data_IF_081283098923
#
_entry.id   IF_081283098923
#
_cell.length_a   1.000
_cell.length_b   1.000
_cell.length_c   1.000
_cell.angle_alpha   90.00
_cell.angle_beta   90.00
_cell.angle_gamma   90.00
#
_symmetry.space_group_name_H-M   'P 1'
#
loop_
_entity.id
_entity.type
_entity.pdbx_description
1 polymer ?
#
# COMPACT_ATOMS: atom_id res chain seq x y z
N UNK A 1 31.07 -30.39 41.17
CA UNK A 1 30.11 -30.76 40.38
C UNK A 1 29.11 -29.32 39.92
N UNK A 2 29.43 -29.00 38.78
CA UNK A 2 28.82 -29.16 37.42
C UNK A 2 27.37 -28.68 37.25
N UNK A 3 27.09 -27.63 36.25
CA UNK A 3 27.66 -27.41 35.37
C UNK A 3 27.15 -26.17 34.19
N UNK A 4 27.87 -25.74 33.32
CA UNK A 4 28.05 -24.52 32.84
C UNK A 4 26.57 -23.69 31.95
N UNK A 5 26.29 -22.73 31.61
CA UNK A 5 25.24 -21.97 30.79
C UNK A 5 26.24 -22.41 28.93
N UNK A 6 25.11 -22.80 28.31
CA UNK A 6 25.62 -22.50 26.73
C UNK A 6 24.98 -21.50 26.23
N UNK A 7 25.36 -20.29 25.96
CA UNK A 7 25.12 -19.64 24.58
C UNK A 7 25.35 -19.95 23.30
N UNK A 8 24.45 -20.14 22.84
CA UNK A 8 24.69 -20.79 20.99
C UNK A 8 24.60 -19.85 20.36
N UNK A 9 25.56 -19.13 19.58
CA UNK A 9 25.15 -18.10 18.91
C UNK A 9 25.53 -18.64 17.48
N UNK A 10 24.01 -18.87 16.60
CA UNK A 10 24.54 -19.62 15.54
C UNK A 10 24.71 -18.12 14.64
N UNK A 11 25.77 -18.49 14.28
CA UNK A 11 26.39 -17.47 13.17
C UNK A 11 26.58 -18.04 11.91
N UNK A 12 25.43 -17.47 11.15
CA UNK A 12 25.22 -17.60 9.60
C UNK A 12 26.25 -17.18 8.96
N UNK A 13 26.74 -17.68 8.43
CA UNK A 13 28.09 -17.35 7.02
C UNK A 13 26.93 -16.78 5.20
N UNK A 14 27.20 -15.91 5.38
CA UNK A 14 26.21 -15.15 4.17
C UNK A 14 27.37 -15.81 3.01
N UNK A 15 27.29 -16.49 2.41
CA UNK A 15 27.69 -16.91 1.11
C UNK A 15 27.29 -16.27 -0.39
N UNK A 16 27.75 -14.89 -0.58
CA UNK A 16 27.17 -14.22 -2.09
C UNK A 16 27.84 -15.21 -3.02
N UNK A 17 27.15 -15.77 -3.96
CA UNK A 17 27.36 -16.18 -4.95
C UNK A 17 26.43 -15.41 -6.04
N UNK A 18 27.57 -14.42 -6.56
CA UNK A 18 26.19 -13.64 -7.82
C UNK A 18 26.47 -14.57 -8.71
N UNK A 19 25.68 -14.88 -9.48
CA UNK A 19 25.15 -15.24 -11.08
C UNK A 19 26.42 -16.41 -11.58
N UNK A 20 25.55 -17.44 -11.77
CA UNK A 20 25.75 -18.23 -13.04
C UNK A 20 24.60 -18.61 -13.54
N UNK A 21 24.69 -18.40 -14.64
CA UNK A 21 23.19 -18.45 -15.93
C UNK A 21 23.72 -20.01 -15.77
N UNK A 22 22.63 -20.65 -15.50
CA UNK A 22 22.59 -22.14 -15.78
C UNK A 22 20.83 -21.91 -16.40
N UNK A 23 20.68 -22.96 -17.56
CA UNK A 23 19.39 -23.26 -18.10
C UNK A 23 18.22 -23.95 -16.88
N UNK A 24 17.06 -23.07 -16.96
CA UNK A 24 15.74 -22.83 -16.86
C UNK A 24 14.85 -23.91 -17.14
N UNK A 25 14.68 -25.03 -16.91
CA UNK A 25 13.60 -25.80 -16.96
C UNK A 25 12.28 -25.26 -16.85
N UNK A 26 10.99 -25.07 -17.67
CA UNK A 26 10.15 -24.39 -17.84
C UNK A 26 9.18 -25.21 -17.03
N UNK A 27 9.47 -26.48 -17.24
CA UNK A 27 8.30 -26.96 -16.14
C UNK A 27 8.15 -27.14 -14.83
N UNK A 28 9.08 -26.43 -13.73
CA UNK A 28 8.78 -25.88 -12.30
C UNK A 28 8.78 -24.50 -12.19
N UNK A 29 8.40 -24.07 -12.94
CA UNK A 29 8.16 -22.57 -12.82
C UNK A 29 6.65 -22.68 -12.74
N UNK A 30 5.55 -23.67 -13.59
CA UNK A 30 4.39 -23.77 -12.92
C UNK A 30 3.59 -24.08 -12.32
N UNK A 31 4.43 -25.31 -11.60
CA UNK A 31 4.01 -25.81 -9.93
C UNK A 31 3.72 -24.80 -8.98
N UNK A 32 4.97 -23.58 -9.02
CA UNK A 32 5.19 -22.31 -8.13
C UNK A 32 4.38 -21.76 -8.26
N UNK A 33 3.21 -21.70 -9.57
CA UNK A 33 2.27 -20.32 -9.84
C UNK A 33 1.04 -20.90 -9.65
N UNK A 34 0.56 -21.84 -9.28
CA UNK A 34 -0.64 -22.60 -9.50
C UNK A 34 -1.11 -23.32 -8.19
N UNK A 35 0.06 -24.20 -7.18
CA UNK A 35 0.21 -24.76 -5.88
C UNK A 35 -0.62 -23.92 -5.05
N UNK A 36 -1.83 -24.22 -4.74
CA UNK A 36 -2.61 -24.31 -3.80
C UNK A 36 -1.62 -24.72 -2.42
N UNK A 37 -0.55 -23.98 -2.01
CA UNK A 37 -0.44 -24.34 -0.09
C UNK A 37 -1.52 -23.99 0.48
N UNK A 38 -1.35 -25.40 1.22
CA UNK A 38 -2.90 -25.68 2.39
C UNK A 38 -1.97 -24.11 3.52
N UNK A 39 -2.49 -23.09 3.80
CA UNK A 39 -2.07 -22.02 4.66
C UNK A 39 -1.86 -22.70 5.68
N UNK A 40 -0.57 -22.68 6.28
CA UNK A 40 -0.22 -22.97 7.92
C UNK A 40 -0.86 -21.88 8.49
N UNK A 41 -1.64 -21.19 9.31
CA UNK A 41 -2.44 -21.04 10.11
C UNK A 41 -1.63 -20.40 11.49
N UNK A 42 -0.19 -19.69 10.82
CA UNK A 42 0.48 -18.74 11.51
C UNK A 42 0.83 -17.53 10.58
N UNK A 43 -0.11 -17.31 10.65
CA UNK A 43 -0.45 -15.71 9.78
C UNK A 43 0.23 -14.62 10.99
N UNK A 44 1.59 -14.71 10.84
CA UNK A 44 2.17 -13.34 11.68
C UNK A 44 2.26 -11.89 10.80
N UNK A 45 0.70 -11.52 10.71
CA UNK A 45 0.02 -10.62 10.21
C UNK A 45 1.70 -9.56 9.53
N UNK A 46 2.35 -9.10 8.71
CA UNK A 46 3.39 -8.26 8.59
C UNK A 46 2.94 -7.05 9.41
N UNK A 47 4.08 -6.13 9.65
CA UNK A 47 4.28 -4.78 10.67
C UNK A 47 3.17 -3.98 10.02
N UNK A 48 2.53 -3.19 10.68
CA UNK A 48 1.48 -2.77 10.46
C UNK A 48 2.09 -1.27 10.45
N UNK A 49 1.76 0.22 9.67
CA UNK A 49 2.01 1.08 9.88
C UNK A 49 0.21 2.15 9.63
N UNK A 50 0.09 3.28 10.63
CA UNK A 50 -0.70 3.68 11.00
C UNK A 50 -0.19 5.31 10.24
N UNK A 51 -1.40 5.77 9.57
CA UNK A 51 -1.61 6.66 9.06
C UNK A 51 -2.92 7.70 9.43
N UNK A 52 -2.51 8.99 9.09
CA UNK A 52 -4.06 10.48 9.50
C UNK A 52 -4.84 9.88 8.36
N UNK A 53 -5.76 9.72 9.31
CA UNK A 53 -6.94 9.29 8.32
C UNK A 53 -7.48 10.24 7.71
N UNK A 54 -7.25 11.55 7.40
CA UNK A 54 -7.21 12.87 6.25
C UNK A 54 -6.89 12.59 5.50
N UNK A 55 -4.92 12.99 5.71
CA UNK A 55 -4.08 13.36 4.57
C UNK A 55 -3.11 12.22 4.62
N UNK A 56 -3.50 10.70 5.18
CA UNK A 56 -2.65 9.24 4.95
C UNK A 56 -1.07 9.47 5.34
N UNK A 57 -0.46 10.75 6.39
CA UNK A 57 0.70 10.82 6.84
C UNK A 57 0.85 9.57 7.82
N UNK A 58 1.88 9.38 7.88
CA UNK A 58 2.33 8.14 8.78
C UNK A 58 2.76 9.10 10.15
N UNK A 59 1.53 8.34 11.07
CA UNK A 59 1.97 8.77 12.27
C UNK A 59 2.63 7.57 13.14
N UNK A 60 2.84 6.50 12.91
CA UNK A 60 3.66 5.29 13.51
C UNK A 60 3.63 4.22 13.27
N UNK A 61 3.71 2.79 13.86
CA UNK A 61 3.77 2.08 13.45
C UNK A 61 3.46 0.80 14.55
N UNK A 62 3.11 -0.52 14.19
CA UNK A 62 3.29 -1.93 15.58
C UNK A 62 4.49 -2.12 16.20
N UNK A 63 5.38 -1.26 15.56
CA UNK A 63 7.01 -2.00 16.30
C UNK A 63 6.53 -1.49 17.91
N UNK A 64 6.02 -0.18 17.69
CA UNK A 64 6.03 0.50 19.36
C UNK A 64 4.77 0.53 19.97
N UNK A 65 3.93 -0.31 19.17
CA UNK A 65 2.87 -1.08 20.23
C UNK A 65 2.87 -1.08 21.77
N UNK A 66 2.12 -0.53 22.70
CA UNK A 66 1.84 -0.26 24.27
C UNK A 66 0.81 -1.31 23.96
N UNK A 67 -0.49 -1.15 23.94
CA UNK A 67 -1.87 -1.49 23.98
C UNK A 67 -3.24 -1.07 23.34
N UNK A 68 -4.53 -1.62 23.68
CA UNK A 68 -5.82 -0.81 23.04
C UNK A 68 -6.27 -0.84 24.63
N UNK A 69 -7.46 0.26 23.81
CA UNK A 69 -8.36 0.52 25.08
C UNK A 69 -9.74 0.51 23.97
N UNK A 70 -10.42 -0.69 24.46
CA UNK A 70 -11.70 -0.62 23.43
C UNK A 70 -12.74 0.57 23.88
N UNK A 71 -12.77 0.65 25.06
CA UNK A 71 -13.72 1.22 25.78
C UNK A 71 -13.78 2.42 25.80
N UNK A 72 -12.49 3.10 24.90
CA UNK A 72 -12.64 4.58 24.52
C UNK A 72 -11.93 4.45 22.56
N UNK A 73 -12.25 2.98 22.38
CA UNK A 73 -11.82 2.90 20.79
C UNK A 73 -10.12 3.48 20.62
N UNK A 74 -9.27 3.41 21.24
CA UNK A 74 -7.93 3.74 21.22
C UNK A 74 -7.33 3.04 21.01
N UNK A 75 -5.70 3.46 20.43
CA UNK A 75 -4.64 2.58 20.22
C UNK A 75 -3.78 3.25 21.28
N UNK A 76 -2.61 2.50 21.74
CA UNK A 76 -1.64 2.96 22.10
C UNK A 76 -0.09 2.72 21.54
N UNK A 77 0.83 3.59 21.45
CA UNK A 77 2.38 3.46 20.82
C UNK A 77 3.13 4.09 22.11
N UNK A 78 4.54 3.62 22.23
CA UNK A 78 5.13 4.13 23.16
C UNK A 78 6.04 4.90 22.25
N UNK A 79 5.88 5.45 20.76
CA UNK A 79 6.70 6.15 20.35
C UNK A 79 6.06 6.46 18.50
N UNK A 80 6.37 7.94 18.09
CA UNK A 80 5.50 7.94 16.38
C UNK A 80 6.66 8.75 16.11
N UNK A 81 5.79 9.19 14.80
CA UNK A 81 6.83 9.75 14.01
C UNK A 81 6.82 11.40 14.45
N UNK A 82 8.12 11.95 13.84
CA UNK A 82 7.62 13.25 13.47
C UNK A 82 6.74 14.55 13.33
N UNK A 83 5.87 13.49 12.73
CA UNK A 83 4.36 13.66 11.79
C UNK A 83 3.62 14.44 12.79
N UNK A 84 3.39 13.81 14.18
CA UNK A 84 2.47 14.15 15.89
C UNK A 84 3.11 15.19 16.28
N UNK A 85 2.31 16.21 16.32
CA UNK A 85 2.71 17.47 17.04
C UNK A 85 2.12 17.09 18.76
N UNK A 86 2.96 17.38 19.47
CA UNK A 86 2.49 17.53 21.14
C UNK A 86 1.38 18.59 20.91
N UNK A 87 0.17 19.20 21.67
CA UNK A 87 -0.13 20.29 21.97
C UNK A 87 0.33 20.80 23.40
N UNK A 88 0.40 22.21 23.67
CA UNK A 88 0.97 22.84 24.13
C UNK A 88 0.53 22.97 25.60
N UNK A 89 -1.67 22.81 25.41
CA UNK A 89 -2.58 23.11 26.60
C UNK A 89 -2.78 22.06 26.88
N UNK A 90 -2.74 21.97 28.41
CA UNK A 90 -3.27 20.70 29.08
C UNK A 90 -4.81 21.23 29.26
N UNK A 91 -5.46 19.67 28.63
CA UNK A 91 -6.91 19.45 29.44
C UNK A 91 -7.27 18.61 30.05
N UNK A 92 -8.41 18.36 31.16
CA UNK A 92 -8.95 17.72 31.77
C UNK A 92 -10.15 16.56 30.75
N UNK A 93 -9.37 15.54 31.11
CA UNK A 93 -10.13 14.23 30.33
C UNK A 93 -10.48 13.43 31.74
N UNK A 94 -11.60 13.22 31.63
CA UNK A 94 -12.62 12.07 32.62
C UNK A 94 -12.68 10.81 31.72
N UNK A 95 -11.81 9.65 32.48
CA UNK A 95 -11.29 8.44 31.79
C UNK A 95 -12.54 7.35 32.02
N UNK A 96 -13.82 7.35 33.36
CA UNK A 96 -14.51 6.70 33.51
C UNK A 96 -15.61 7.62 33.85
N UNK A 97 -16.88 7.12 33.73
CA UNK A 97 -18.20 7.82 34.55
C UNK A 97 -18.07 7.36 35.94
N UNK A 98 -18.01 6.01 36.13
CA UNK A 98 -17.81 5.68 37.54
C UNK A 98 -16.91 5.90 38.37
N UNK A 99 -15.52 6.13 37.83
CA UNK A 99 -14.27 6.47 38.99
C UNK A 99 -14.25 7.77 39.45
N UNK A 100 -14.47 8.56 38.84
CA UNK A 100 -14.42 10.43 38.88
C UNK A 100 -12.59 10.48 38.35
N UNK A 101 -11.53 9.41 37.91
CA UNK A 101 -10.78 9.51 37.84
C UNK A 101 -10.29 10.63 36.95
N UNK A 102 -10.35 12.06 37.31
CA UNK A 102 -9.32 13.03 36.97
C UNK A 102 -8.18 12.84 36.06
N UNK A 103 -7.86 13.02 34.80
CA UNK A 103 -6.26 13.18 34.10
C UNK A 103 -6.01 14.84 33.52
N UNK A 104 -4.54 15.13 33.62
CA UNK A 104 -4.74 15.92 32.42
C UNK A 104 -3.80 15.30 31.38
N UNK A 105 -4.59 15.92 30.08
CA UNK A 105 -3.97 15.44 28.73
C UNK A 105 -3.60 16.63 28.04
N UNK A 106 -2.63 16.08 26.75
CA UNK A 106 -2.40 16.97 25.66
C UNK A 106 -2.35 16.41 24.49
N UNK A 107 -3.09 17.30 23.81
CA UNK A 107 -3.99 16.52 22.16
C UNK A 107 -2.92 16.11 21.66
N UNK A 108 -3.14 15.70 20.74
CA UNK A 108 -2.02 15.04 19.35
C UNK A 108 -2.61 15.45 18.20
N UNK A 109 -1.61 16.34 17.49
CA UNK A 109 -2.15 16.88 16.22
C UNK A 109 -1.22 16.23 14.97
N UNK A 110 -2.03 15.91 13.90
CA UNK A 110 -0.82 15.61 12.07
C UNK A 110 -0.81 17.00 12.26
N UNK A 111 0.75 17.13 12.18
CA UNK A 111 2.07 18.02 11.64
C UNK A 111 0.82 17.99 9.96
N UNK A 112 0.52 17.18 8.58
CA UNK A 112 0.03 17.36 7.81
C UNK A 112 -0.82 18.23 7.88
N UNK A 113 -2.00 17.86 8.31
CA UNK A 113 -3.37 18.91 7.95
C UNK A 113 -3.59 19.11 9.64
N UNK A 114 -3.20 18.79 10.64
CA UNK A 114 -3.47 19.76 11.65
C UNK A 114 -4.76 19.15 12.57
N UNK A 115 -5.03 17.84 12.48
CA UNK A 115 -6.34 17.70 13.17
C UNK A 115 -5.68 17.02 13.74
N UNK A 116 -6.83 16.97 15.23
CA UNK A 116 -6.55 16.06 16.37
C UNK A 116 -6.62 14.46 15.97
N UNK A 117 -5.40 13.93 16.25
CA UNK A 117 -5.63 11.94 16.36
C UNK A 117 -5.84 11.43 17.73
N UNK A 118 -5.62 11.91 18.45
CA UNK A 118 -5.86 11.37 20.06
C UNK A 118 -5.37 12.48 21.09
N UNK A 119 -4.60 11.71 22.17
CA UNK A 119 -3.97 12.52 23.46
C UNK A 119 -2.91 11.57 23.87
N UNK A 120 -2.34 12.51 24.77
CA UNK A 120 -1.62 11.92 25.29
C UNK A 120 -1.52 12.26 27.24
N UNK A 121 -1.21 11.13 27.70
CA UNK A 121 -1.56 11.79 29.54
C UNK A 121 -0.36 12.51 29.60
N UNK A 122 -0.40 13.62 30.31
CA UNK A 122 0.72 14.11 30.97
C UNK A 122 0.22 14.17 32.50
N UNK A 123 -0.48 14.19 33.19
CA UNK A 123 -0.97 13.45 34.45
C UNK A 123 -2.05 12.47 34.56
N UNK A 124 -1.55 11.53 35.56
CA UNK A 124 -2.60 10.57 36.17
C UNK A 124 -2.62 9.84 37.37
N UNK A 125 -3.51 9.64 38.16
CA UNK A 125 -3.78 9.17 39.36
C UNK A 125 -2.72 7.68 39.22
N UNK A 126 -2.61 7.34 40.61
CA UNK A 126 -1.63 5.76 40.78
C UNK A 126 -2.26 4.64 39.51
N UNK A 127 -2.99 4.53 40.00
CA UNK A 127 -4.12 3.37 38.85
C UNK A 127 -4.25 3.34 37.63
N UNK A 128 -3.67 4.93 36.85
CA UNK A 128 -3.28 4.68 35.27
C UNK A 128 -2.07 4.99 35.00
N UNK A 129 -1.31 5.30 35.82
CA UNK A 129 0.18 5.70 35.19
C UNK A 129 0.81 4.58 34.76
N UNK A 130 0.30 3.32 34.58
CA UNK A 130 0.76 2.66 33.29
C UNK A 130 0.16 3.29 31.62
N UNK A 131 -0.55 4.23 31.74
CA UNK A 131 -1.00 4.55 31.02
C UNK A 131 -0.24 6.16 30.55
N UNK A 132 0.70 6.37 31.46
CA UNK A 132 1.63 7.60 31.77
C UNK A 132 2.58 7.29 30.38
N UNK A 133 2.63 9.06 29.76
CA UNK A 133 3.90 8.51 28.42
C UNK A 133 3.75 7.47 27.48
N UNK A 134 2.73 7.73 27.12
CA UNK A 134 2.02 6.57 25.92
C UNK A 134 1.34 7.49 25.11
N UNK A 135 1.94 7.65 23.48
CA UNK A 135 0.55 8.59 22.74
C UNK A 135 -0.82 7.51 22.48
N UNK A 136 -2.03 7.45 22.87
CA UNK A 136 -3.20 7.36 22.65
C UNK A 136 -3.53 8.12 21.28
N UNK A 137 -3.92 7.22 20.49
CA UNK A 137 -4.28 7.77 19.03
C UNK A 137 -6.07 7.24 18.79
N UNK A 138 -6.84 7.75 18.44
CA UNK A 138 -8.44 7.45 18.53
C UNK A 138 -7.88 6.70 17.30
N UNK A 139 -8.93 5.27 17.31
CA UNK A 139 -9.26 4.82 16.12
C UNK A 139 -9.68 5.61 15.06
N UNK A 140 -11.12 6.12 15.38
CA UNK A 140 -11.47 7.08 14.50
C UNK A 140 -10.74 7.76 13.24
N UNK A 141 -9.66 8.43 13.87
CA UNK A 141 -8.96 9.35 13.47
C UNK A 141 -7.90 8.78 12.07
N UNK A 142 -7.17 7.42 12.48
CA UNK A 142 -5.94 7.30 11.79
C UNK A 142 -6.77 5.92 10.95
N UNK A 143 -5.77 5.65 9.96
CA UNK A 143 -6.16 4.20 9.21
C UNK A 143 -4.82 3.23 9.66
N UNK A 144 -5.26 2.36 9.13
CA UNK A 144 -3.90 0.88 9.14
C UNK A 144 -3.66 0.28 8.06
N UNK A 145 -2.03 0.42 7.62
CA UNK A 145 -1.92 -0.67 6.67
C UNK A 145 -0.98 -1.88 6.82
N UNK A 146 -1.08 -2.89 6.44
CA UNK A 146 -0.33 -3.90 6.28
C UNK A 146 0.96 -4.11 6.07
N UNK A 147 2.12 -3.54 6.16
CA UNK A 147 3.21 -4.37 4.98
C UNK A 147 3.58 -5.50 4.46
N UNK A 148 3.26 -5.65 2.84
CA UNK A 148 3.15 -6.94 1.96
C UNK A 148 1.76 -6.86 1.74
N UNK A 149 0.19 -6.84 2.61
CA UNK A 149 -0.62 -6.45 2.14
C UNK A 149 -1.27 -6.41 0.75
N UNK A 150 -0.21 -5.82 -0.43
CA UNK A 150 -0.39 -5.17 -1.38
C UNK A 150 -0.72 -6.34 -2.49
N UNK A 151 -0.89 -7.49 -2.61
CA UNK A 151 -1.54 -8.92 -3.04
C UNK A 151 -2.33 -8.96 -3.97
N UNK A 152 -3.08 -8.09 -3.78
CA UNK A 152 -4.24 -8.00 -4.80
C UNK A 152 -3.75 -6.71 -5.87
N UNK A 153 -3.65 -7.16 -6.96
CA UNK A 153 -3.41 -6.38 -7.88
C UNK A 153 -5.25 -6.47 -8.47
N UNK A 154 -5.54 -5.04 -8.66
CA UNK A 154 -6.89 -5.23 -9.83
C UNK A 154 -6.87 -6.35 -11.06
N UNK A 155 -8.00 -7.37 -10.49
CA UNK A 155 -8.31 -8.37 -10.85
C UNK A 155 -8.50 -7.58 -12.78
N UNK A 156 -7.81 -8.05 -13.40
CA UNK A 156 -7.96 -7.88 -14.81
C UNK A 156 -8.93 -8.64 -15.62
N UNK A 157 -10.01 -8.70 -14.97
CA UNK A 157 -11.17 -9.24 -15.33
C UNK A 157 -11.66 -8.08 -16.42
N UNK A 158 -11.27 -7.42 -17.14
CA UNK A 158 -11.16 -7.25 -18.22
C UNK A 158 -10.78 -8.40 -19.25
N UNK A 159 -11.72 -8.67 -20.29
CA UNK A 159 -10.83 -9.44 -21.36
C UNK A 159 -9.81 -9.49 -21.22
N UNK A 160 -8.63 -10.70 -21.96
CA UNK A 160 -7.71 -10.50 -22.22
C UNK A 160 -6.64 -9.99 -23.19
N UNK A 161 -7.44 -8.65 -23.30
CA UNK A 161 -6.81 -7.12 -24.13
C UNK A 161 -5.26 -7.10 -22.99
N UNK A 162 -4.61 -7.32 -24.12
CA UNK A 162 -2.97 -6.63 -23.57
C UNK A 162 -2.93 -5.67 -23.76
N UNK A 163 -2.30 -5.30 -22.37
CA UNK A 163 -2.52 -4.12 -22.13
C UNK A 163 -1.50 -3.26 -23.06
N UNK A 164 -2.39 -1.89 -23.36
CA UNK A 164 -1.87 -1.19 -24.37
C UNK A 164 -0.59 -0.34 -24.08
N UNK A 165 0.52 -1.24 -24.28
CA UNK A 165 2.22 -1.07 -24.55
C UNK A 165 1.88 0.53 -25.57
N UNK A 166 3.32 1.52 -24.66
CA UNK A 166 3.73 2.60 -25.80
C UNK A 166 4.03 2.09 -27.29
N UNK A 167 4.82 0.97 -27.40
CA UNK A 167 5.02 -0.09 -28.61
C UNK A 167 4.09 -0.53 -29.25
N UNK A 168 2.50 -0.81 -28.94
CA UNK A 168 1.61 -1.29 -29.30
C UNK A 168 0.95 0.07 -30.02
N UNK A 169 1.06 1.12 -29.42
CA UNK A 169 0.79 2.44 -29.82
C UNK A 169 1.65 2.60 -31.10
N UNK A 170 2.66 2.42 -31.46
CA UNK A 170 3.38 2.89 -32.78
C UNK A 170 3.19 1.83 -33.97
N UNK A 171 3.26 0.72 -32.95
CA UNK A 171 2.30 -0.69 -34.33
C UNK A 171 1.11 0.14 -34.98
N UNK A 172 0.43 0.24 -33.97
CA UNK A 172 -1.21 0.40 -34.74
C UNK A 172 -0.81 1.74 -35.60
N UNK A 173 -0.34 2.67 -35.10
CA UNK A 173 0.08 3.91 -35.71
C UNK A 173 0.70 3.41 -36.96
N UNK A 174 1.18 2.69 -37.57
CA UNK A 174 1.99 2.20 -38.37
C UNK A 174 0.91 1.32 -39.70
N UNK A 175 0.59 1.03 -39.29
CA UNK A 175 -0.76 -0.01 -39.59
C UNK A 175 -1.85 1.02 -40.35
N UNK A 176 -2.33 1.76 -39.35
CA UNK A 176 -3.45 3.01 -39.62
C UNK A 176 -3.01 3.43 -41.27
N UNK A 177 -1.26 4.06 -40.93
CA UNK A 177 -0.67 4.65 -41.89
C UNK A 177 -0.91 4.16 -43.32
N UNK A 178 -0.23 2.88 -43.44
CA UNK A 178 -0.20 1.71 -44.56
C UNK A 178 -1.44 1.75 -45.28
N UNK A 179 -2.79 1.68 -44.15
CA UNK A 179 -3.98 1.22 -44.63
C UNK A 179 -4.47 2.65 -44.87
N UNK A 180 -4.05 3.95 -44.93
CA UNK A 180 -4.61 5.19 -45.43
C UNK A 180 -3.73 5.07 -46.85
N UNK A 181 -3.02 4.66 -46.68
CA UNK A 181 -1.89 4.92 -48.13
C UNK A 181 -2.89 3.89 -49.47
N UNK A 182 -3.07 2.80 -49.03
CA UNK A 182 -3.97 1.99 -49.68
C UNK A 182 -5.30 2.29 -49.59
N UNK A 183 -6.10 2.26 -49.30
CA UNK A 183 -7.29 3.60 -49.22
C UNK A 183 -7.48 4.91 -50.32
N UNK A 184 -6.37 5.85 -50.17
CA UNK A 184 -6.05 6.82 -50.91
C UNK A 184 -5.45 6.02 -52.75
N UNK A 185 -5.10 4.77 -52.56
CA UNK A 185 -4.29 4.62 -54.11
C UNK A 185 -5.49 3.81 -54.73
N UNK A 186 -6.33 3.30 -53.92
CA UNK A 186 -7.66 2.76 -54.52
C UNK A 186 -8.69 3.75 -54.97
N UNK A 187 -8.79 4.77 -54.08
CA UNK A 187 -9.47 6.38 -54.43
C UNK A 187 -9.17 7.13 -55.62
N UNK A 188 -7.76 7.56 -55.72
CA UNK A 188 -7.04 7.43 -56.97
C UNK A 188 -7.25 6.74 -58.42
N UNK A 189 -7.55 5.37 -58.03
CA UNK A 189 -7.56 4.67 -59.11
C UNK A 189 -9.13 4.41 -59.60
N UNK A 190 -10.04 4.73 -58.40
CA UNK A 190 -11.55 5.22 -59.12
C UNK A 190 -11.54 6.24 -60.11
N UNK A 191 -11.27 7.33 -59.63
CA UNK A 191 -11.38 8.81 -59.84
C UNK A 191 -10.77 8.53 -61.47
N UNK A 192 -9.42 8.16 -61.76
CA UNK A 192 -9.17 7.20 -63.30
C UNK A 192 -10.38 6.81 -63.97
N UNK A 193 -10.93 6.00 -63.46
CA UNK A 193 -11.70 4.89 -64.06
C UNK A 193 -13.01 5.66 -64.21
N UNK A 194 -13.94 6.65 -63.37
CA UNK A 194 -14.76 7.26 -63.30
C UNK A 194 -14.61 8.45 -64.63
N UNK A 195 -13.29 8.97 -64.66
CA UNK A 195 -13.08 10.16 -65.51
C UNK A 195 -13.42 9.34 -67.11
N UNK A 196 -13.07 8.01 -67.07
CA UNK A 196 -12.41 7.90 -68.42
C UNK A 196 -14.00 6.69 -68.77
N UNK A 197 -15.07 6.62 -68.09
CA UNK A 197 -16.15 6.49 -67.97
C UNK A 197 -17.14 7.74 -68.47
N UNK A 198 -16.71 8.97 -68.23
CA UNK A 198 -17.38 10.19 -68.65
C UNK A 198 -16.72 10.40 -69.66
N UNK A 199 -15.74 10.44 -70.25
CA UNK A 199 -15.57 10.89 -71.86
C UNK A 199 -16.05 9.40 -73.23
N UNK A 200 -16.37 8.52 -72.49
CA UNK A 200 -16.98 7.43 -73.59
C UNK A 200 -18.75 7.64 -73.24
N UNK A 201 -18.95 8.60 -72.79
CA UNK A 201 -20.24 9.05 -73.07
C UNK A 201 -20.94 10.43 -73.75
N UNK A 202 -19.28 11.49 -74.11
CA UNK A 202 -19.79 12.51 -74.53
C UNK A 202 -19.47 12.52 -76.13
N UNK A 203 -18.88 10.91 -76.55
CA UNK A 203 -19.03 10.52 -78.14
C UNK A 203 -20.18 9.59 -78.45
N UNK A 204 -21.19 9.45 -78.07
CA UNK A 204 -22.64 8.79 -77.85
C UNK A 204 -23.91 9.55 -78.53
#
# INVERSE_FOLDING_TARGET
MAAREKSLKHRLKHVNTTFEASSIDSTAVEEKLFGQAEEDEDSDDGPVVFICGKCKLPVGDSLSWDGSEDDQNQIRLKRVTDNVLIGKDNRLYEVSKSKRSLCLVLDLFCQGCQSVLGMVYASTPKNLDHKRFTFCFNVADIDSYVLGSASQMLAAEGPKEQPVTLEYRGIVEQQLTEMKMLVISMAHRLEEIEAGLQEGCDEA
#
